data_IF_219584836017
#
_entry.id   IF_219584836017
#
_cell.length_a   1.000
_cell.length_b   1.000
_cell.length_c   1.000
_cell.angle_alpha   90.00
_cell.angle_beta   90.00
_cell.angle_gamma   90.00
#
_symmetry.space_group_name_H-M   'P 1'
#
loop_
_entity.id
_entity.type
_entity.pdbx_description
1 polymer ?
#
# COMPACT_ATOMS: atom_id res chain seq x y z
N UNK A 1 12.19 15.67 -16.73
CA UNK A 1 11.72 14.26 -17.78
C UNK A 1 9.87 14.26 -17.88
N UNK A 2 9.90 13.93 -19.48
CA UNK A 2 8.18 13.94 -19.92
C UNK A 2 7.68 12.74 -18.78
N UNK A 3 6.64 12.54 -18.42
CA UNK A 3 5.81 11.56 -18.62
C UNK A 3 6.12 10.39 -18.78
N UNK A 4 5.71 10.19 -20.01
CA UNK A 4 5.91 9.31 -20.94
C UNK A 4 7.39 8.89 -21.23
N UNK A 5 8.22 9.39 -20.88
CA UNK A 5 9.74 9.34 -21.27
C UNK A 5 9.94 8.28 -19.94
N UNK A 6 9.60 8.36 -18.66
CA UNK A 6 9.94 7.90 -17.34
C UNK A 6 9.11 6.64 -17.72
N UNK A 7 7.66 6.48 -17.65
CA UNK A 7 6.97 5.85 -18.15
C UNK A 7 7.77 4.30 -18.76
N UNK A 8 8.19 5.26 -20.23
CA UNK A 8 8.70 3.85 -21.19
C UNK A 8 9.97 3.58 -20.25
N UNK A 9 10.85 4.28 -19.54
CA UNK A 9 12.04 3.37 -19.43
C UNK A 9 12.04 2.87 -18.06
N UNK A 10 10.83 2.93 -16.94
CA UNK A 10 10.81 2.06 -16.45
C UNK A 10 9.89 0.70 -16.55
N UNK A 11 9.18 1.20 -17.94
CA UNK A 11 8.95 -0.81 -18.58
C UNK A 11 9.60 -1.53 -19.35
N UNK A 12 10.77 -0.61 -20.09
CA UNK A 12 11.78 -1.25 -20.56
C UNK A 12 12.78 -2.07 -19.86
N UNK A 13 12.77 -1.51 -18.45
CA UNK A 13 13.37 -2.16 -17.28
C UNK A 13 12.62 -3.05 -16.50
N UNK A 14 11.54 -3.29 -16.96
CA UNK A 14 10.76 -4.11 -16.40
C UNK A 14 10.77 -5.49 -17.08
N UNK A 15 10.75 -5.30 -17.99
CA UNK A 15 11.38 -5.96 -19.18
C UNK A 15 12.34 -6.43 -19.15
N UNK A 16 13.58 -5.96 -18.94
CA UNK A 16 14.99 -6.87 -18.83
C UNK A 16 14.93 -7.32 -18.22
N UNK A 17 14.30 -7.31 -16.99
CA UNK A 17 14.77 -7.12 -15.68
C UNK A 17 13.90 -8.81 -15.37
N UNK A 18 13.11 -9.06 -15.82
CA UNK A 18 11.60 -9.85 -15.49
C UNK A 18 12.75 -11.30 -15.76
N UNK A 19 12.49 -12.08 -15.24
CA UNK A 19 13.29 -13.80 -14.99
C UNK A 19 11.86 -14.51 -15.96
N UNK A 20 10.51 -14.47 -15.41
CA UNK A 20 9.67 -15.07 -15.88
C UNK A 20 9.07 -15.44 -14.35
N UNK A 21 7.85 -16.66 -14.37
CA UNK A 21 6.84 -16.69 -13.18
C UNK A 21 7.08 -18.23 -12.91
N UNK A 22 6.90 -18.25 -11.46
CA UNK A 22 6.88 -19.56 -10.81
C UNK A 22 6.08 -19.93 -9.65
N UNK A 23 6.25 -21.01 -9.48
CA UNK A 23 5.38 -21.31 -8.37
C UNK A 23 6.33 -21.52 -7.13
N UNK A 24 6.31 -21.09 -5.86
CA UNK A 24 7.13 -20.99 -5.04
C UNK A 24 6.71 -21.25 -3.61
N UNK A 25 7.54 -21.84 -2.78
CA UNK A 25 6.87 -22.21 -0.99
C UNK A 25 6.78 -21.05 -0.59
N UNK A 26 5.49 -20.64 -0.14
CA UNK A 26 5.31 -19.15 0.52
C UNK A 26 6.59 -18.74 1.83
N UNK A 27 7.13 -20.06 2.75
CA UNK A 27 8.03 -19.86 3.49
C UNK A 27 9.58 -19.62 2.81
N UNK A 28 9.61 -19.31 1.27
CA UNK A 28 11.02 -18.82 0.58
C UNK A 28 10.93 -17.68 0.29
N UNK A 29 9.49 -16.77 0.91
CA UNK A 29 9.17 -15.20 -0.08
C UNK A 29 9.42 -14.42 1.84
N UNK A 30 10.19 -13.54 1.96
CA UNK A 30 10.79 -12.41 2.72
C UNK A 30 9.87 -11.75 2.68
N UNK A 31 8.70 -10.69 3.26
CA UNK A 31 8.23 -9.48 3.30
C UNK A 31 8.52 -8.95 3.99
N UNK A 32 9.01 -7.07 3.48
CA UNK A 32 9.61 -6.60 3.82
C UNK A 32 8.40 -5.90 4.63
N UNK A 33 8.95 -5.51 6.53
CA UNK A 33 7.86 -5.17 7.38
C UNK A 33 7.15 -3.45 6.59
N UNK A 34 6.19 -3.00 7.05
CA UNK A 34 5.63 -1.98 6.70
C UNK A 34 6.60 -1.11 7.13
N UNK A 35 7.30 -0.23 6.10
CA UNK A 35 7.81 0.59 6.25
C UNK A 35 7.54 1.97 7.19
N UNK A 36 8.19 2.52 8.09
CA UNK A 36 7.61 3.32 8.78
C UNK A 36 7.88 5.03 8.62
N UNK A 37 8.04 5.02 7.48
CA UNK A 37 7.78 6.17 6.59
C UNK A 37 6.64 5.90 5.12
N UNK A 38 5.52 5.93 6.09
CA UNK A 38 4.15 6.39 4.62
C UNK A 38 3.48 5.43 4.99
N UNK A 39 3.93 4.42 4.56
CA UNK A 39 2.98 2.76 4.89
C UNK A 39 2.76 2.23 6.01
N UNK A 40 1.64 2.61 6.82
CA UNK A 40 1.50 2.56 8.40
C UNK A 40 1.58 1.12 8.83
N UNK A 41 2.05 0.35 9.97
CA UNK A 41 2.34 -1.02 10.39
C UNK A 41 0.81 -1.30 10.86
N UNK A 42 -0.21 -0.49 10.41
CA UNK A 42 -1.65 -1.19 10.65
C UNK A 42 -3.04 -1.06 9.82
N UNK A 43 -2.16 -1.28 8.53
CA UNK A 43 -2.76 -1.75 7.26
C UNK A 43 -3.08 -3.01 6.91
N UNK A 44 -2.74 -3.90 8.48
CA UNK A 44 -3.64 -4.94 9.08
C UNK A 44 -5.08 -5.07 8.98
N UNK A 45 -5.22 -4.78 7.41
CA UNK A 45 -6.82 -5.31 7.67
C UNK A 45 -6.70 -6.93 7.81
N UNK A 46 -7.97 -6.73 8.88
CA UNK A 46 -7.79 -8.32 9.42
C UNK A 46 -7.84 -8.98 7.91
N UNK A 47 -6.78 -10.19 8.05
CA UNK A 47 -6.71 -11.17 7.02
C UNK A 47 -7.78 -12.13 6.78
N UNK A 48 -8.71 -11.88 7.79
CA UNK A 48 -9.87 -12.88 8.09
C UNK A 48 -10.45 -13.19 6.90
N UNK A 49 -11.01 -11.63 6.05
CA UNK A 49 -11.94 -11.73 5.11
C UNK A 49 -11.59 -12.58 3.94
N UNK A 50 -9.89 -12.25 3.64
CA UNK A 50 -8.94 -13.01 2.53
C UNK A 50 -8.94 -14.29 2.89
N UNK A 51 -8.82 -15.02 4.33
CA UNK A 51 -8.84 -16.38 5.10
C UNK A 51 -10.17 -17.00 4.24
N UNK A 52 -11.23 -16.25 4.59
CA UNK A 52 -12.61 -16.91 4.73
C UNK A 52 -12.92 -16.79 2.68
N UNK A 53 -12.12 -15.58 1.98
CA UNK A 53 -12.43 -15.77 0.28
C UNK A 53 -11.54 -17.18 0.06
N UNK A 54 -10.42 -16.86 0.47
CA UNK A 54 -9.53 -18.65 0.34
C UNK A 54 -9.88 -19.95 0.22
N UNK A 55 -10.57 -20.32 1.68
CA UNK A 55 -10.86 -21.04 2.23
C UNK A 55 -12.19 -21.61 0.97
N UNK A 56 -13.32 -21.07 1.01
CA UNK A 56 -14.62 -20.76 -0.04
C UNK A 56 -14.09 -20.61 -1.42
N UNK A 57 -13.08 -20.44 -1.87
CA UNK A 57 -12.44 -20.65 -3.37
C UNK A 57 -11.79 -21.67 -3.70
N UNK A 58 -11.33 -22.52 -2.77
CA UNK A 58 -10.36 -23.82 -2.47
C UNK A 58 -8.98 -23.76 -2.51
N UNK A 59 -8.29 -21.99 -3.31
CA UNK A 59 -7.20 -22.02 -4.10
C UNK A 59 -7.18 -21.40 -5.59
N UNK A 60 -8.57 -21.48 -5.98
CA UNK A 60 -8.29 -21.41 -7.44
C UNK A 60 -8.07 -20.11 -8.29
N UNK A 61 -7.37 -19.11 -7.59
CA UNK A 61 -7.06 -17.63 -8.02
C UNK A 61 -5.67 -17.32 -8.03
N UNK A 62 -5.11 -18.27 -8.19
CA UNK A 62 -3.71 -18.31 -7.96
C UNK A 62 -3.26 -17.99 -9.23
N UNK A 63 -3.73 -18.62 -10.33
CA UNK A 63 -3.59 -18.31 -11.65
C UNK A 63 -3.81 -16.98 -12.25
N UNK A 64 -4.86 -16.02 -11.54
CA UNK A 64 -4.68 -14.58 -12.06
C UNK A 64 -3.47 -13.77 -11.89
N UNK A 65 -2.95 -13.28 -13.15
CA UNK A 65 -1.73 -12.26 -12.99
C UNK A 65 -1.92 -10.98 -11.94
N UNK A 66 -3.11 -10.89 -11.63
CA UNK A 66 -2.97 -10.23 -10.88
C UNK A 66 -3.22 -10.05 -9.18
N UNK A 67 -3.17 -11.84 -8.97
CA UNK A 67 -2.66 -12.03 -8.18
C UNK A 67 -1.31 -12.68 -7.67
N UNK A 68 -0.52 -12.36 -8.43
CA UNK A 68 1.07 -12.87 -8.73
C UNK A 68 1.76 -11.72 -7.78
N UNK A 69 2.59 -12.36 -6.86
CA UNK A 69 3.27 -11.95 -6.25
C UNK A 69 4.68 -11.49 -6.65
N UNK A 70 5.36 -10.44 -6.49
CA UNK A 70 6.56 -9.99 -6.93
C UNK A 70 7.52 -9.88 -6.17
N UNK A 71 8.57 -10.48 -6.75
CA UNK A 71 9.65 -11.37 -5.44
C UNK A 71 10.98 -10.80 -6.40
N UNK A 72 12.16 -10.41 -5.94
CA UNK A 72 13.32 -10.02 -6.27
C UNK A 72 14.34 -11.30 -5.74
N UNK A 73 15.07 -11.80 -6.93
CA UNK A 73 15.96 -13.00 -6.87
C UNK A 73 17.40 -12.28 -7.58
N UNK A 74 18.49 -12.52 -6.76
CA UNK A 74 19.92 -12.69 -6.85
C UNK A 74 19.86 -13.10 -8.29
N UNK A 75 20.85 -13.18 -9.13
CA UNK A 75 21.43 -14.39 -10.24
C UNK A 75 22.07 -15.05 -10.11
N UNK A 76 22.63 -14.98 -8.84
CA UNK A 76 23.23 -16.56 -8.32
C UNK A 76 22.40 -17.54 -7.95
N UNK A 77 21.42 -16.71 -6.90
CA UNK A 77 20.15 -17.49 -6.83
C UNK A 77 19.14 -18.48 -7.65
N UNK A 78 19.03 -17.46 -8.78
CA UNK A 78 18.70 -18.18 -9.81
C UNK A 78 19.05 -19.39 -10.51
N UNK A 79 20.44 -19.04 -10.61
CA UNK A 79 21.05 -19.87 -11.30
C UNK A 79 21.07 -21.25 -10.37
N UNK A 80 21.49 -20.87 -9.39
CA UNK A 80 21.30 -22.81 -8.76
C UNK A 80 20.54 -23.21 -8.61
N UNK A 81 18.84 -22.25 -8.45
CA UNK A 81 17.61 -22.72 -8.11
C UNK A 81 17.51 -23.36 -9.83
N UNK A 82 17.60 -23.03 -10.62
CA UNK A 82 17.34 -23.86 -12.10
C UNK A 82 17.89 -24.90 -12.30
N UNK A 83 18.98 -25.20 -11.78
CA UNK A 83 20.29 -26.42 -12.02
C UNK A 83 19.50 -27.30 -11.12
N UNK A 84 19.07 -26.88 -9.74
CA UNK A 84 18.91 -28.09 -8.94
C UNK A 84 17.14 -28.49 -9.47
N UNK A 85 15.99 -27.56 -9.78
CA UNK A 85 15.10 -28.18 -10.97
C UNK A 85 15.45 -28.55 -11.82
N UNK A 86 16.45 -28.88 -12.78
CA UNK A 86 16.66 -29.10 -13.92
C UNK A 86 15.89 -27.84 -14.76
N UNK A 87 15.87 -27.22 -14.92
CA UNK A 87 14.34 -26.30 -15.67
C UNK A 87 15.46 -25.06 -16.18
N UNK A 88 14.76 -25.18 -17.87
CA UNK A 88 15.77 -24.03 -18.17
C UNK A 88 14.96 -22.53 -18.17
N UNK A 89 15.77 -21.36 -18.08
CA UNK A 89 15.18 -19.92 -17.99
C UNK A 89 14.48 -19.65 -18.86
N UNK A 90 13.98 -20.25 -20.02
CA UNK A 90 13.28 -20.05 -21.17
C UNK A 90 11.75 -21.03 -20.74
N UNK A 91 11.92 -21.76 -19.93
CA UNK A 91 10.38 -22.22 -19.18
C UNK A 91 9.86 -21.25 -17.95
N UNK A 92 10.20 -20.56 -17.44
CA UNK A 92 9.76 -19.53 -16.32
C UNK A 92 9.32 -17.92 -17.24
N UNK A 93 9.27 -17.91 -18.67
CA UNK A 93 9.17 -16.74 -19.63
C UNK A 93 7.96 -17.24 -20.60
N UNK A 94 7.54 -18.61 -20.66
CA UNK A 94 6.70 -19.11 -21.27
C UNK A 94 5.26 -18.79 -20.79
N UNK A 95 5.18 -18.84 -19.78
CA UNK A 95 3.68 -18.60 -18.76
C UNK A 95 3.17 -19.91 -18.62
N UNK A 96 2.92 -20.66 -18.67
CA UNK A 96 2.75 -21.82 -19.39
C UNK A 96 1.87 -22.48 -18.13
N UNK A 97 0.66 -22.75 -17.97
CA UNK A 97 -0.10 -23.98 -16.75
C UNK A 97 0.44 -24.80 -17.33
N UNK A 98 0.97 -25.80 -16.31
CA UNK A 98 1.08 -25.30 -14.80
C UNK A 98 2.47 -24.49 -14.24
N UNK A 99 2.57 -23.74 -13.93
CA UNK A 99 3.59 -23.03 -13.72
C UNK A 99 4.92 -23.89 -13.14
N UNK A 100 6.26 -23.62 -13.52
CA UNK A 100 7.46 -24.27 -12.76
C UNK A 100 7.53 -24.08 -11.51
N UNK A 101 7.50 -25.06 -10.87
CA UNK A 101 7.64 -25.32 -9.62
C UNK A 101 9.09 -25.41 -8.83
N UNK A 102 9.31 -24.31 -8.40
CA UNK A 102 10.86 -24.07 -8.45
C UNK A 102 11.38 -23.78 -6.61
N UNK A 103 11.95 -24.60 -5.79
CA UNK A 103 12.45 -24.61 -4.63
C UNK A 103 14.16 -23.80 -4.13
N UNK A 104 13.27 -22.55 -3.51
CA UNK A 104 14.82 -21.72 -3.12
C UNK A 104 15.55 -22.82 -2.14
N UNK A 105 17.16 -22.50 -2.31
CA UNK A 105 17.86 -23.26 -1.75
C UNK A 105 17.84 -22.49 -0.07
N UNK A 106 17.92 -23.88 0.96
CA UNK A 106 17.68 -23.79 2.50
C UNK A 106 18.23 -22.42 3.02
N UNK A 107 18.17 -22.15 3.88
CA UNK A 107 18.62 -20.53 4.27
C UNK A 107 18.59 -19.58 3.38
N UNK A 108 18.08 -19.42 2.16
CA UNK A 108 17.71 -17.99 1.51
C UNK A 108 16.17 -17.89 1.55
N UNK A 109 15.84 -16.39 1.55
CA UNK A 109 14.67 -16.08 1.38
C UNK A 109 15.22 -14.85 0.07
N UNK A 110 13.78 -14.65 -0.78
CA UNK A 110 13.69 -13.75 -1.79
C UNK A 110 12.50 -12.45 -0.92
N UNK A 111 13.14 -11.22 -1.29
CA UNK A 111 12.55 -10.42 -1.10
C UNK A 111 11.02 -9.89 -1.96
N UNK A 112 9.74 -10.02 -1.41
CA UNK A 112 8.75 -9.67 -2.11
C UNK A 112 8.23 -8.61 -2.33
N UNK A 113 8.20 -8.07 -2.92
CA UNK A 113 7.82 -6.21 -3.02
C UNK A 113 6.43 -5.69 -2.29
N UNK A 114 5.87 -6.95 -2.87
CA UNK A 114 4.34 -6.51 -2.74
C UNK A 114 3.57 -6.92 -1.28
N UNK A 115 3.16 -5.90 -0.74
CA UNK A 115 2.64 -5.96 0.84
C UNK A 115 1.56 -7.52 1.25
N UNK A 116 2.27 -8.25 1.98
CA UNK A 116 1.75 -9.33 2.82
C UNK A 116 0.19 -9.67 2.96
N UNK A 117 -0.46 -9.34 2.40
CA UNK A 117 -1.69 -10.01 2.98
C UNK A 117 -2.58 -10.59 2.01
N UNK A 118 -2.41 -10.88 1.20
CA UNK A 118 -3.25 -12.11 0.29
C UNK A 118 -1.97 -13.47 1.03
N UNK A 119 -0.94 -13.49 0.70
CA UNK A 119 -0.03 -14.43 1.10
C UNK A 119 0.24 -15.05 2.40
N UNK A 120 0.47 -13.88 3.03
CA UNK A 120 -0.05 -14.10 4.69
C UNK A 120 -1.42 -14.73 5.10
N UNK A 121 -2.47 -14.42 4.08
CA UNK A 121 -3.95 -14.95 4.25
C UNK A 121 -3.82 -16.47 3.66
N UNK A 122 -2.65 -16.58 2.64
CA UNK A 122 -2.95 -17.83 1.99
C UNK A 122 -2.64 -19.23 2.71
N UNK A 123 -0.85 -18.70 3.68
CA UNK A 123 -0.04 -19.35 4.46
C UNK A 123 -1.24 -19.82 5.63
N UNK A 124 -2.10 -19.01 6.31
CA UNK A 124 -2.79 -18.97 7.59
C UNK A 124 -4.29 -19.64 7.28
N UNK A 125 -4.96 -19.87 6.02
CA UNK A 125 -5.78 -20.25 5.63
C UNK A 125 -5.61 -21.46 4.73
N UNK A 126 -4.40 -22.22 3.98
CA UNK A 126 -4.30 -23.59 3.61
C UNK A 126 -4.02 -24.10 4.61
N UNK A 127 -4.91 -24.90 5.04
CA UNK A 127 -4.23 -26.58 5.86
C UNK A 127 -3.78 -27.49 4.92
N UNK A 128 -2.80 -27.48 4.81
CA UNK A 128 -1.94 -28.68 3.84
C UNK A 128 0.09 -28.97 3.75
N UNK A 129 0.16 -29.78 2.90
CA UNK A 129 1.70 -30.14 2.81
C UNK A 129 2.37 -28.85 1.65
N UNK A 130 1.30 -28.58 0.82
CA UNK A 130 1.75 -27.70 -0.28
C UNK A 130 1.23 -26.35 -0.49
N UNK A 131 1.84 -25.31 0.30
CA UNK A 131 1.63 -24.03 0.53
C UNK A 131 2.38 -22.98 -0.14
N UNK A 132 1.74 -23.29 -2.15
CA UNK A 132 2.74 -23.13 -3.27
C UNK A 132 2.20 -21.46 -3.41
N UNK A 133 2.21 -20.03 -4.09
CA UNK A 133 1.77 -19.35 -4.46
C UNK A 133 2.59 -19.27 -5.85
N UNK A 134 2.06 -18.30 -6.62
CA UNK A 134 2.89 -17.91 -7.68
C UNK A 134 3.18 -16.51 -7.95
N UNK A 135 4.67 -15.99 -8.21
CA UNK A 135 5.58 -15.44 -8.10
C UNK A 135 6.19 -15.26 -9.22
N UNK A 136 5.87 -13.55 -9.73
CA UNK A 136 6.40 -13.03 -10.81
C UNK A 136 8.20 -12.53 -11.05
N UNK A 137 9.61 -13.27 -10.82
CA UNK A 137 10.26 -13.30 -10.28
C UNK A 137 11.15 -11.81 -11.73
N UNK A 138 12.12 -11.14 -10.82
CA UNK A 138 13.08 -9.92 -10.93
C UNK A 138 13.99 -9.74 -10.53
N UNK A 139 15.58 -9.84 -11.08
CA UNK A 139 16.85 -9.69 -10.73
C UNK A 139 16.28 -8.70 -9.66
N UNK A 140 17.76 -8.77 -8.61
CA UNK A 140 17.59 -7.90 -7.34
C UNK A 140 18.18 -6.31 -7.66
N UNK A 141 18.80 -6.31 -9.19
CA UNK A 141 19.42 -4.85 -9.29
C UNK A 141 18.24 -3.89 -9.70
N UNK A 142 17.14 -3.60 -9.03
CA UNK A 142 15.90 -3.23 -9.37
C UNK A 142 16.75 -1.34 -9.12
N UNK A 143 15.96 -0.56 -9.99
CA UNK A 143 15.88 0.78 -9.65
C UNK A 143 14.58 1.01 -8.82
N UNK A 144 15.39 2.39 -7.73
CA UNK A 144 14.29 2.61 -6.69
C UNK A 144 12.67 2.66 -7.40
N UNK A 145 12.67 3.51 -8.88
CA UNK A 145 11.51 3.70 -9.53
C UNK A 145 10.48 2.70 -9.48
N UNK A 146 11.37 1.28 -10.11
CA UNK A 146 10.56 0.40 -10.32
C UNK A 146 10.11 -0.52 -9.07
N UNK A 147 11.16 -0.45 -8.10
CA UNK A 147 10.37 -0.99 -6.82
C UNK A 147 9.18 -0.37 -6.21
N UNK A 148 9.13 1.38 -6.19
CA UNK A 148 8.42 1.87 -5.82
C UNK A 148 7.22 1.63 -6.57
N UNK A 149 7.07 1.39 -7.95
CA UNK A 149 6.13 0.93 -9.20
C UNK A 149 5.27 -0.50 -8.71
N UNK A 150 6.24 -0.85 -8.12
CA UNK A 150 5.53 -2.73 -7.74
C UNK A 150 4.58 -2.05 -6.35
N UNK A 151 5.22 -1.45 -5.39
CA UNK A 151 4.52 -1.21 -4.34
C UNK A 151 2.99 -0.50 -4.64
N UNK A 152 3.27 0.77 -5.18
CA UNK A 152 1.78 1.71 -6.20
C UNK A 152 0.83 0.82 -6.65
N UNK A 153 1.36 -0.05 -7.27
CA UNK A 153 0.04 -1.17 -8.12
C UNK A 153 -0.42 -1.69 -7.70
N UNK A 154 0.15 -2.34 -6.26
CA UNK A 154 -0.57 -3.12 -5.10
C UNK A 154 -1.02 -2.39 -4.25
N UNK A 155 -1.04 -0.82 -3.97
CA UNK A 155 -1.44 -0.52 -3.51
C UNK A 155 -2.84 -0.03 -4.03
N UNK A 156 -3.08 0.26 -5.66
CA UNK A 156 -4.11 0.85 -6.28
C UNK A 156 -5.07 -0.95 -6.55
N UNK A 157 -4.48 -1.78 -6.74
CA UNK A 157 -5.40 -3.40 -6.63
C UNK A 157 -6.40 -3.44 -5.10
N UNK A 158 -5.96 -2.75 -4.17
CA UNK A 158 -6.87 -2.68 -3.04
C UNK A 158 -8.15 -1.81 -3.11
N UNK A 159 -8.35 -0.80 -3.97
CA UNK A 159 -9.12 0.32 -4.12
C UNK A 159 -9.00 1.14 -3.20
N UNK A 160 -7.99 1.74 -2.92
CA UNK A 160 -7.09 2.90 -1.89
C UNK A 160 -8.94 3.78 -1.96
N UNK A 161 -8.42 4.40 -0.53
CA UNK A 161 -9.35 5.15 0.22
C UNK A 161 -9.00 6.93 -0.83
N UNK A 162 -10.53 7.75 -0.63
CA UNK A 162 -9.71 9.11 -0.87
C UNK A 162 -8.61 9.48 0.30
N UNK A 163 -9.15 9.23 1.81
CA UNK A 163 -7.62 9.96 2.32
C UNK A 163 -6.18 9.28 1.68
N UNK A 164 -6.37 8.23 1.05
CA UNK A 164 -5.17 7.25 0.46
C UNK A 164 -4.94 7.95 -0.52
N UNK A 165 -5.66 8.27 -1.46
CA UNK A 165 -5.61 9.01 -2.63
C UNK A 165 -4.94 10.28 -1.93
N UNK A 166 -4.98 11.30 -1.17
CA UNK A 166 -4.74 12.66 -0.58
C UNK A 166 -3.27 12.49 -0.40
N UNK A 167 -3.35 11.83 0.63
CA UNK A 167 -1.73 11.34 1.37
C UNK A 167 -0.69 11.20 0.31
N UNK A 168 -1.13 10.47 -0.54
CA UNK A 168 0.08 9.64 -1.92
C UNK A 168 0.09 10.57 -2.79
N UNK A 169 -0.75 11.89 -3.03
CA UNK A 169 -0.68 13.11 -3.90
C UNK A 169 0.28 13.80 -3.23
N UNK A 170 -0.42 14.15 -2.19
CA UNK A 170 0.77 15.12 -1.58
C UNK A 170 2.08 15.06 -1.03
N UNK A 171 2.44 13.38 -1.03
CA UNK A 171 3.34 13.21 -0.94
C UNK A 171 4.62 13.50 -1.80
N UNK A 172 4.06 12.76 -2.91
CA UNK A 172 4.79 13.27 -4.31
C UNK A 172 4.54 14.52 -4.48
N UNK A 173 3.88 15.54 -4.23
CA UNK A 173 4.08 16.94 -4.88
C UNK A 173 5.38 17.55 -3.25
N UNK A 174 5.61 16.86 -2.62
CA UNK A 174 6.94 17.24 -1.58
C UNK A 174 6.69 17.13 0.19
N UNK A 175 4.96 17.45 0.09
CA UNK A 175 4.06 17.42 1.69
C UNK A 175 4.47 16.17 2.27
N UNK A 176 5.97 16.21 3.01
CA UNK A 176 6.20 14.87 3.92
C UNK A 176 6.72 13.59 3.29
N UNK A 177 7.31 14.03 1.70
CA UNK A 177 7.56 13.01 0.79
C UNK A 177 8.63 13.92 -0.18
N UNK A 178 9.16 12.93 -1.06
CA UNK A 178 9.97 13.67 -1.75
C UNK A 178 9.08 13.56 -3.30
N UNK A 179 9.25 14.91 -3.45
CA UNK A 179 8.20 15.57 -4.83
C UNK A 179 8.81 14.47 -6.14
N UNK A 180 7.97 13.93 -6.77
CA UNK A 180 8.32 12.84 -7.97
C UNK A 180 6.94 13.31 -8.63
N UNK A 181 7.30 14.06 -9.96
CA UNK A 181 6.01 14.36 -10.67
C UNK A 181 5.63 13.05 -11.06
N UNK A 182 6.12 11.78 -11.20
CA UNK A 182 5.55 10.52 -12.08
C UNK A 182 4.89 9.74 -11.41
N UNK A 183 5.20 9.71 -10.41
CA UNK A 183 4.15 8.96 -9.11
C UNK A 183 3.03 9.91 -8.71
N UNK A 184 3.39 11.72 -8.72
CA UNK A 184 2.25 12.41 -8.65
C UNK A 184 0.96 11.97 -10.15
N UNK A 185 1.46 12.05 -10.95
CA UNK A 185 0.38 12.08 -12.28
C UNK A 185 -0.03 10.45 -12.47
N UNK A 186 0.83 10.03 -11.81
CA UNK A 186 -0.12 8.38 -11.32
C UNK A 186 -1.38 8.05 -10.83
N UNK A 187 -0.68 8.87 -9.70
CA UNK A 187 -1.81 8.80 -8.40
C UNK A 187 -3.26 9.84 -9.25
N UNK A 188 -2.67 10.49 -10.20
CA UNK A 188 -3.80 11.38 -9.87
C UNK A 188 -5.23 10.71 -11.42
N UNK A 189 -3.86 10.28 -11.98
CA UNK A 189 -4.40 9.11 -13.17
C UNK A 189 -5.46 8.11 -12.61
N UNK A 190 -5.27 7.77 -11.41
CA UNK A 190 -6.16 6.75 -10.59
C UNK A 190 -7.33 7.40 -10.12
N UNK A 191 -7.27 8.41 -9.38
CA UNK A 191 -7.98 9.18 -9.14
C UNK A 191 -8.99 9.65 -10.20
N UNK A 192 -8.71 9.82 -11.15
CA UNK A 192 -9.39 9.88 -12.42
C UNK A 192 -10.40 8.56 -12.73
N UNK A 193 -9.44 7.45 -12.84
CA UNK A 193 -10.00 6.14 -13.27
C UNK A 193 -11.28 5.92 -13.24
N UNK A 194 -11.14 6.05 -11.37
CA UNK A 194 -11.79 5.62 -10.67
C UNK A 194 -13.25 6.25 -10.35
N UNK A 195 -13.34 8.07 -10.37
CA UNK A 195 -13.87 8.91 -10.66
C UNK A 195 -13.77 10.56 -10.91
N UNK A 196 -13.90 10.44 -12.29
CA UNK A 196 -14.06 11.80 -12.79
C UNK A 196 -14.18 13.31 -11.46
N UNK A 197 -15.48 12.75 -11.09
CA UNK A 197 -16.05 14.24 -9.70
C UNK A 197 -14.84 13.56 -8.88
N UNK A 198 -14.72 12.92 -8.19
CA UNK A 198 -13.52 12.95 -7.03
C UNK A 198 -12.40 13.72 -7.48
N UNK A 199 -11.84 12.91 -8.80
CA UNK A 199 -10.72 14.54 -9.38
C UNK A 199 -10.88 15.49 -9.21
N UNK A 200 -12.37 16.34 -9.80
CA UNK A 200 -12.28 17.12 -10.17
C UNK A 200 -12.48 17.77 -8.29
N UNK A 201 -13.45 17.31 -7.81
CA UNK A 201 -13.34 18.00 -6.40
C UNK A 201 -12.00 18.10 -5.37
N UNK A 202 -10.88 16.75 -6.06
CA UNK A 202 -9.25 17.23 -5.75
C UNK A 202 -8.76 18.69 -6.22
N UNK A 203 -9.27 18.80 -7.56
CA UNK A 203 -8.92 20.22 -8.17
C UNK A 203 -9.57 21.57 -7.66
N UNK A 204 -10.63 21.33 -7.19
CA UNK A 204 -11.63 22.10 -6.41
C UNK A 204 -11.14 22.73 -5.12
N UNK A 205 -10.35 21.81 -4.12
CA UNK A 205 -9.86 21.84 -3.10
C UNK A 205 -8.42 22.39 -3.35
N UNK A 206 -7.67 22.28 -4.12
CA UNK A 206 -6.20 22.82 -4.64
C UNK A 206 -6.49 24.23 -5.27
N UNK A 207 -8.06 24.63 -5.43
CA UNK A 207 -8.01 26.20 -5.34
C UNK A 207 -8.40 26.80 -4.08
N UNK A 208 -8.34 26.33 -3.03
CA UNK A 208 -8.61 26.54 -1.69
C UNK A 208 -7.45 26.49 -0.89
N UNK A 209 -6.77 27.03 -0.86
CA UNK A 209 -5.20 27.21 -0.09
C UNK A 209 -5.12 27.55 1.14
N UNK A 210 -5.84 27.77 1.77
CA UNK A 210 -6.25 27.61 3.29
C UNK A 210 -7.06 26.18 4.02
N UNK A 211 -7.77 25.63 3.15
CA UNK A 211 -8.12 24.60 3.14
C UNK A 211 -7.42 23.59 2.73
N UNK A 212 -6.30 23.50 1.79
CA UNK A 212 -5.23 22.67 1.37
C UNK A 212 -4.40 22.50 2.33
N UNK A 213 -3.71 24.29 3.13
CA UNK A 213 -2.74 24.00 3.74
C UNK A 213 -3.29 23.05 5.28
N UNK A 214 -4.40 23.56 5.56
CA UNK A 214 -5.04 23.18 7.04
C UNK A 214 -5.13 21.77 7.03
N UNK A 215 -5.58 20.88 5.32
CA UNK A 215 -5.44 19.18 5.76
C UNK A 215 -3.87 19.00 4.92
N UNK A 216 -3.04 19.20 5.09
CA UNK A 216 -1.64 19.16 4.79
C UNK A 216 -1.11 19.00 6.33
N UNK A 217 -1.45 19.99 7.26
CA UNK A 217 -0.48 20.61 8.56
C UNK A 217 -1.51 18.86 9.62
N UNK A 218 -2.62 17.95 8.84
CA UNK A 218 -3.09 16.69 9.25
C UNK A 218 -2.32 15.87 9.13
N UNK A 219 -1.22 16.07 8.27
CA UNK A 219 -0.66 14.28 7.57
C UNK A 219 0.51 14.63 8.79
N UNK A 220 0.66 15.09 9.68
CA UNK A 220 1.56 14.65 11.29
C UNK A 220 1.12 13.38 11.04
N UNK A 221 -0.06 13.48 11.26
CA UNK A 221 -0.99 12.13 11.56
C UNK A 221 -1.60 11.67 10.47
N UNK A 222 -1.17 10.53 9.84
CA UNK A 222 -1.35 10.54 8.91
C UNK A 222 -2.67 9.33 9.01
N UNK A 223 -3.30 8.96 10.17
CA UNK A 223 -4.48 8.12 10.82
C UNK A 223 -5.57 9.15 10.51
N UNK A 224 -5.11 10.07 10.57
CA UNK A 224 -6.67 11.09 10.23
C UNK A 224 -7.39 11.46 9.71
N UNK A 225 -6.73 10.62 8.52
CA UNK A 225 -7.11 10.71 7.05
C UNK A 225 -7.84 8.91 6.97
N UNK A 226 -8.07 8.69 7.74
CA UNK A 226 -8.75 7.02 7.87
C UNK A 226 -10.36 7.12 7.64
N UNK A 227 -10.79 8.67 7.61
CA UNK A 227 -12.40 8.62 7.14
C UNK A 227 -12.94 10.03 6.36
N UNK A 228 -11.37 10.36 5.68
CA UNK A 228 -11.70 11.70 4.42
C UNK A 228 -12.16 11.03 3.72
N UNK A 229 -12.89 12.12 2.89
CA UNK A 229 -13.94 11.98 1.78
C UNK A 229 -14.31 13.00 1.24
N UNK A 230 -13.23 12.99 -0.28
CA UNK A 230 -13.51 13.91 -1.31
C UNK A 230 -14.43 14.26 -1.71
N UNK A 231 -15.36 13.27 -1.56
CA UNK A 231 -16.96 13.18 -2.05
C UNK A 231 -17.74 14.80 -1.53
N UNK A 232 -17.21 14.76 -0.13
CA UNK A 232 -18.18 16.16 0.57
C UNK A 232 -17.68 17.58 0.78
N UNK A 233 -16.09 17.48 0.02
CA UNK A 233 -15.17 18.58 -0.32
C UNK A 233 -16.21 20.06 -0.89
N UNK A 234 -17.18 20.00 -1.60
CA UNK A 234 -17.77 20.64 -2.38
C UNK A 234 -19.06 21.03 -1.08
N UNK A 235 -19.12 20.42 -0.29
CA UNK A 235 -20.37 20.77 0.59
C UNK A 235 -20.00 21.30 2.00
N UNK A 236 -18.78 21.20 1.93
CA UNK A 236 -17.34 21.89 3.00
C UNK A 236 -17.44 23.80 2.35
N UNK A 237 -17.15 23.36 1.02
CA UNK A 237 -16.83 25.12 0.49
C UNK A 237 -17.89 25.33 0.52
N UNK A 238 -19.33 25.19 -0.33
CA UNK A 238 -20.34 26.20 -0.29
C UNK A 238 -21.38 26.34 0.76
N UNK A 239 -20.69 25.56 1.79
CA UNK A 239 -21.02 26.22 3.20
C UNK A 239 -20.92 27.64 3.56
N UNK A 240 -19.82 28.13 3.24
CA UNK A 240 -18.97 29.57 3.24
C UNK A 240 -18.40 29.74 4.44
N UNK A 241 -18.65 28.78 5.86
CA UNK A 241 -18.17 29.16 7.06
C UNK A 241 -16.77 28.16 6.91
N UNK A 242 -15.96 29.44 6.33
CA UNK A 242 -14.26 28.66 6.14
C UNK A 242 -13.14 29.02 7.46
N UNK A 243 -13.61 30.53 8.32
CA UNK A 243 -13.55 30.45 9.45
C UNK A 243 -13.04 29.45 10.41
N UNK A 244 -15.17 28.85 10.28
CA UNK A 244 -15.26 27.75 11.52
C UNK A 244 -14.43 26.65 11.20
N UNK A 245 -14.56 26.16 9.85
CA UNK A 245 -14.02 24.58 9.25
C UNK A 245 -12.48 24.52 9.37
N UNK A 246 -11.48 25.78 9.08
CA UNK A 246 -9.95 25.59 9.67
C UNK A 246 -9.94 25.89 11.15
N UNK A 247 -11.23 26.76 11.94
CA UNK A 247 -10.71 26.58 13.30
C UNK A 247 -10.95 25.12 13.71
N UNK A 248 -11.33 24.41 13.13
CA UNK A 248 -11.87 22.98 13.51
C UNK A 248 -10.76 22.24 13.60
N UNK A 249 -10.29 22.12 11.67
CA UNK A 249 -9.56 21.41 11.82
C UNK A 249 -8.06 21.51 12.59
N UNK A 250 -7.68 22.83 12.61
CA UNK A 250 -6.53 22.99 13.82
C UNK A 250 -6.81 22.42 15.03
N UNK A 251 -8.03 22.82 15.75
CA UNK A 251 -8.50 22.08 16.65
C UNK A 251 -8.42 20.46 16.89
N UNK A 252 -8.89 19.91 15.88
CA UNK A 252 -8.13 18.35 15.82
C UNK A 252 -6.83 18.38 16.02
N UNK A 253 -6.30 18.48 14.97
CA UNK A 253 -4.42 19.31 15.15
C UNK A 253 -3.66 19.24 16.39
N UNK A 254 -4.28 19.64 17.35
CA UNK A 254 -3.79 20.69 18.49
C UNK A 254 -4.27 19.57 18.99
N UNK A 255 -5.63 19.05 19.36
CA UNK A 255 -5.76 17.95 20.52
C UNK A 255 -4.96 16.84 19.87
N UNK A 256 -4.85 15.92 18.65
CA UNK A 256 -3.84 15.18 18.52
C UNK A 256 -2.14 15.42 19.07
N UNK A 257 -1.44 16.76 18.78
CA UNK A 257 -0.49 17.24 19.31
C UNK A 257 -0.52 17.56 21.21
N UNK A 258 -1.38 17.61 21.56
CA UNK A 258 -1.65 17.56 23.05
C UNK A 258 -1.26 16.19 23.79
N UNK A 259 -2.13 15.13 22.73
CA UNK A 259 -2.37 13.94 23.20
C UNK A 259 -0.95 13.35 22.79
N UNK A 260 -0.13 13.60 21.73
CA UNK A 260 1.18 12.86 22.22
C UNK A 260 2.25 13.69 22.51
N UNK A 261 1.96 14.55 23.33
CA UNK A 261 3.18 15.87 24.34
C UNK A 261 4.09 16.51 22.96
N UNK A 262 3.21 16.52 22.12
CA UNK A 262 3.95 17.23 20.60
C UNK A 262 5.11 16.76 20.12
N UNK A 263 5.35 15.57 20.40
CA UNK A 263 6.27 14.06 19.84
C UNK A 263 5.74 14.06 18.51
N UNK A 264 6.29 14.70 17.21
CA UNK A 264 5.76 13.62 15.96
C UNK A 264 6.24 12.55 15.35
N UNK A 265 7.41 11.52 16.55
CA UNK A 265 7.27 10.38 16.22
C UNK A 265 6.42 9.47 16.52
N UNK A 266 5.81 10.29 17.80
CA UNK A 266 4.61 9.39 17.96
C UNK A 266 2.98 9.27 17.47
N UNK A 267 3.07 10.92 16.84
CA UNK A 267 1.94 11.35 15.77
C UNK A 267 1.82 10.29 14.70
N UNK A 268 3.55 10.19 14.44
CA UNK A 268 3.31 9.28 13.21
C UNK A 268 3.11 8.02 13.14
N UNK A 269 2.74 7.28 14.79
CA UNK A 269 2.75 5.91 15.03
C UNK A 269 1.45 6.06 15.11
N UNK A 270 0.43 6.71 15.33
CA UNK A 270 -0.76 6.69 15.23
C UNK A 270 -1.09 5.92 14.40
N UNK A 271 -1.72 4.59 14.68
CA UNK A 271 -2.71 3.44 13.65
C UNK A 271 -3.98 4.33 13.53
N UNK A 272 -4.34 3.16 12.76
CA UNK A 272 -6.14 3.34 12.20
C UNK A 272 -6.79 2.92 13.10
N UNK A 273 -6.35 1.96 13.69
CA UNK A 273 -7.64 0.90 14.54
C UNK A 273 -7.26 1.85 16.18
N UNK A 274 -6.40 2.84 16.54
CA UNK A 274 -6.35 3.96 17.28
C UNK A 274 -7.30 5.02 17.36
N UNK A 275 -7.25 5.45 15.92
CA UNK A 275 -8.44 6.55 15.97
C UNK A 275 -9.64 5.81 15.94
N UNK A 276 -10.25 4.81 15.76
CA UNK A 276 -11.57 4.33 15.36
C UNK A 276 -11.73 3.79 16.54
N UNK A 277 -11.06 3.41 17.75
CA UNK A 277 -10.89 3.36 19.08
C UNK A 277 -11.48 4.70 20.01
N UNK A 278 -10.71 5.33 19.37
CA UNK A 278 -10.39 6.85 20.28
C UNK A 278 -11.77 7.94 19.48
N UNK A 279 -12.26 8.20 18.24
CA UNK A 279 -13.22 8.85 17.82
C UNK A 279 -14.78 9.03 18.35
N UNK A 280 -15.05 9.94 18.70
CA UNK A 280 -16.48 10.47 19.49
C UNK A 280 -16.58 9.26 20.83
N UNK A 281 -15.44 9.20 21.78
CA UNK A 281 -15.15 8.55 22.98
C UNK A 281 -14.61 10.02 23.79
N UNK A 282 -14.97 10.02 25.44
CA UNK A 282 -14.26 10.70 26.03
C UNK A 282 -14.24 10.22 27.37
N UNK A 283 -12.72 9.70 27.54
CA UNK A 283 -11.92 8.77 28.47
C UNK A 283 -11.97 9.48 29.84
N UNK A 284 -11.97 10.38 29.58
CA UNK A 284 -11.56 11.13 30.47
C UNK A 284 -12.99 11.97 31.43
N UNK A 285 -14.11 11.78 31.04
CA UNK A 285 -15.40 11.91 31.41
C UNK A 285 -15.94 10.96 31.46
N UNK A 286 -15.91 10.19 30.98
CA UNK A 286 -16.71 8.33 30.66
C UNK A 286 -16.20 7.70 31.27
N UNK A 287 -16.62 6.71 32.65
CA UNK A 287 -15.49 5.70 33.19
C UNK A 287 -16.09 4.53 31.82
N UNK A 288 -17.63 4.28 31.58
CA UNK A 288 -17.73 3.56 30.34
C UNK A 288 -16.09 3.66 28.81
N UNK A 289 -16.41 4.53 28.53
CA UNK A 289 -15.01 4.76 27.82
C UNK A 289 -14.00 4.67 28.21
N UNK A 290 -13.88 5.18 29.52
CA UNK A 290 -12.49 4.45 29.66
C UNK A 290 -12.15 3.15 30.05
N UNK A 291 -12.98 2.43 30.66
CA UNK A 291 -12.99 0.92 30.44
C UNK A 291 -12.90 0.24 29.21
N UNK A 292 -13.50 0.45 28.30
CA UNK A 292 -13.65 0.07 27.00
C UNK A 292 -12.21 0.33 26.20
N UNK A 293 -11.49 0.95 26.98
CA UNK A 293 -10.66 1.01 25.81
C UNK A 293 -8.95 0.62 26.49
N UNK A 294 -9.36 0.72 27.78
CA UNK A 294 -8.39 -0.34 28.71
C UNK A 294 -8.58 -1.78 28.69
N UNK A 295 -9.57 -2.44 28.11
CA UNK A 295 -10.12 -3.91 28.50
C UNK A 295 -9.69 -4.88 27.01
#
# INVERSE_FOLDING_TARGET
MSFSQVSYRIDQERRAKFCGTASLRVKALRFSEPDSIGGQASDRRSVEPLKRMFREEKGYRKEDNRHHAKAIISPDVLAVTLLDAGIQAERLRNETEPYAELEIPPGTQLECLQRYDRVAAADEAFDGIDKRWVVDLFLDDLSEELRRLFVEEHDYQKAPDDGKFYRKIREYQGIHGQKNQYFERLWLGQLSAISRNRRDLFEQLKRHDAYLKAFDDLLDIPALFCGFRLTVIHQMISMRCEELNLAHLKLILDKWRQICGNDKRKMRRIGKEAIEALQGTAPGACSADYTSLLG
#
